data_IF_974736029742
#
_entry.id   IF_974736029742
#
_cell.length_a   1.000
_cell.length_b   1.000
_cell.length_c   1.000
_cell.angle_alpha   90.00
_cell.angle_beta   90.00
_cell.angle_gamma   90.00
#
_symmetry.space_group_name_H-M   'P 1'
#
loop_
_entity.id
_entity.type
_entity.pdbx_description
1 polymer ?
#
# COMPACT_ATOMS: atom_id res chain seq x y z
N UNK A 1 34.71 64.76 39.62
CA UNK A 1 35.06 63.95 40.08
C UNK A 1 35.94 63.03 38.52
N UNK A 2 36.64 62.83 38.22
CA UNK A 2 37.62 62.67 37.65
C UNK A 2 37.33 60.55 37.45
N UNK A 3 37.05 60.12 36.60
CA UNK A 3 37.90 59.38 35.74
C UNK A 3 37.53 58.54 34.46
N UNK A 4 38.74 59.01 33.35
CA UNK A 4 38.47 57.94 32.44
C UNK A 4 38.89 56.29 32.29
N UNK A 5 38.62 55.82 31.56
CA UNK A 5 38.84 54.25 31.28
C UNK A 5 38.60 53.51 29.90
N UNK A 6 39.40 53.55 29.05
CA UNK A 6 39.57 53.09 27.70
C UNK A 6 38.87 51.68 27.19
N UNK A 7 38.98 51.43 25.74
CA UNK A 7 38.98 50.53 24.85
C UNK A 7 38.17 49.07 24.80
N UNK A 8 37.26 49.50 23.73
CA UNK A 8 37.80 48.52 22.69
C UNK A 8 36.76 46.95 22.51
N UNK A 9 35.80 47.06 21.39
CA UNK A 9 35.56 45.89 20.04
C UNK A 9 35.42 44.44 20.71
N UNK A 10 34.15 44.34 19.67
CA UNK A 10 33.93 43.06 19.24
C UNK A 10 32.40 42.93 19.09
N UNK A 11 32.22 43.25 17.16
CA UNK A 11 31.41 42.12 16.43
C UNK A 11 30.46 41.85 16.38
N UNK A 12 29.79 41.71 15.45
CA UNK A 12 28.74 41.15 14.49
C UNK A 12 27.50 39.94 15.53
N UNK A 13 26.34 41.10 15.34
CA UNK A 13 24.91 40.36 15.81
C UNK A 13 25.11 39.50 14.59
N UNK A 14 25.18 38.19 15.06
CA UNK A 14 24.74 36.95 14.72
C UNK A 14 23.42 36.75 14.64
N UNK A 15 23.25 36.12 13.24
CA UNK A 15 21.78 35.41 12.88
C UNK A 15 20.71 34.91 14.38
N UNK A 16 20.57 35.14 14.79
CA UNK A 16 19.66 34.00 15.57
C UNK A 16 18.33 33.83 15.03
N UNK A 17 18.56 32.73 14.60
CA UNK A 17 17.65 31.91 14.08
C UNK A 17 17.04 31.27 15.54
N UNK A 18 15.52 31.66 15.20
CA UNK A 18 14.46 31.59 16.38
C UNK A 18 14.52 29.97 17.05
N UNK A 19 14.22 29.56 18.07
CA UNK A 19 14.46 28.29 18.66
C UNK A 19 13.33 27.41 18.36
N UNK A 20 13.70 26.27 17.47
CA UNK A 20 13.49 24.94 16.64
C UNK A 20 12.24 24.68 16.98
N UNK A 21 10.90 24.55 16.74
CA UNK A 21 9.94 24.28 16.89
C UNK A 21 10.08 22.82 17.67
N UNK A 22 9.84 22.33 18.80
CA UNK A 22 9.84 20.88 19.16
C UNK A 22 9.52 20.11 18.43
N UNK A 23 9.62 18.96 18.33
CA UNK A 23 9.51 18.06 17.46
C UNK A 23 7.96 17.10 17.75
N UNK A 24 7.60 17.54 16.37
CA UNK A 24 5.91 16.62 16.34
C UNK A 24 5.51 15.83 17.07
N UNK A 25 5.47 14.96 18.20
CA UNK A 25 4.59 13.81 18.53
C UNK A 25 2.97 13.38 18.05
N UNK A 26 3.69 12.50 16.84
CA UNK A 26 2.56 12.21 16.30
C UNK A 26 1.58 10.57 16.69
N UNK A 27 0.56 10.37 17.36
CA UNK A 27 0.06 9.54 17.82
C UNK A 27 -1.50 9.11 16.68
N UNK A 28 -1.16 8.00 15.83
CA UNK A 28 -2.33 7.66 14.90
C UNK A 28 -2.47 8.86 14.36
N UNK A 29 -1.68 9.31 13.72
CA UNK A 29 -1.57 11.19 12.74
C UNK A 29 -1.08 10.96 11.73
N UNK A 30 -1.44 11.92 10.57
CA UNK A 30 -1.11 12.52 9.52
C UNK A 30 -0.56 13.81 9.56
N UNK A 31 0.86 14.53 9.74
CA UNK A 31 1.16 15.61 9.27
C UNK A 31 1.44 16.18 8.00
N UNK A 32 1.40 16.81 7.07
CA UNK A 32 1.31 17.45 5.43
C UNK A 32 1.99 18.69 5.66
N UNK A 33 3.00 18.83 4.96
CA UNK A 33 4.07 20.27 4.39
C UNK A 33 3.40 21.31 5.76
N UNK A 34 3.92 20.73 6.99
CA UNK A 34 3.64 21.09 8.06
C UNK A 34 1.94 22.07 8.78
N UNK A 35 1.28 21.18 8.05
CA UNK A 35 0.05 21.54 8.57
C UNK A 35 -0.46 20.91 9.92
N UNK A 36 -1.74 20.77 10.30
CA UNK A 36 -2.45 20.78 11.46
C UNK A 36 -1.88 19.11 10.95
N UNK A 37 -1.79 18.23 12.45
CA UNK A 37 -1.80 16.83 12.08
C UNK A 37 -3.55 16.66 12.15
N UNK A 38 -3.72 15.20 11.57
CA UNK A 38 -4.80 14.33 10.91
C UNK A 38 -4.55 13.38 11.82
N UNK A 39 -5.74 12.83 12.13
CA UNK A 39 -6.05 11.56 12.66
C UNK A 39 -6.30 10.68 11.33
N UNK A 40 -5.38 9.22 11.49
CA UNK A 40 -5.86 7.85 10.61
C UNK A 40 -7.11 7.44 11.33
N UNK A 41 -7.97 7.23 10.80
CA UNK A 41 -9.74 6.32 11.60
C UNK A 41 -10.01 5.53 10.70
N UNK A 42 -8.68 4.69 9.77
CA UNK A 42 -9.03 3.33 8.98
C UNK A 42 -7.77 3.12 8.11
N UNK A 43 -7.14 1.78 8.83
CA UNK A 43 -6.21 1.55 8.30
C UNK A 43 -6.23 -0.01 7.45
N UNK A 44 -6.01 -0.13 6.24
CA UNK A 44 -6.43 -1.58 5.63
C UNK A 44 -5.05 -1.94 5.10
N UNK A 45 -4.57 -3.02 4.49
CA UNK A 45 -3.73 -3.81 3.76
C UNK A 45 -3.76 -4.56 2.56
N UNK A 46 -3.15 -4.56 1.69
CA UNK A 46 -3.08 -5.75 0.66
C UNK A 46 -1.64 -6.13 0.61
N UNK A 47 -1.72 -7.92 0.25
CA UNK A 47 -0.58 -8.47 -0.34
C UNK A 47 -0.63 -8.61 -1.97
N UNK A 48 0.25 -7.82 -2.40
CA UNK A 48 0.37 -7.46 -4.10
C UNK A 48 1.49 -8.68 -4.55
N UNK A 49 2.05 -9.37 -3.94
CA UNK A 49 2.84 -10.19 -4.02
C UNK A 49 3.63 -10.74 -2.86
N UNK A 50 4.26 -12.26 -2.35
CA UNK A 50 4.39 -13.38 -1.78
C UNK A 50 4.78 -12.40 -0.50
N UNK A 51 5.69 -11.59 -0.46
CA UNK A 51 5.82 -10.57 0.61
C UNK A 51 6.18 -8.88 0.64
N UNK A 52 5.26 -8.72 -0.43
CA UNK A 52 4.86 -7.11 -0.92
C UNK A 52 3.81 -6.98 -0.68
N UNK A 53 3.55 -5.81 0.40
CA UNK A 53 2.89 -5.06 1.24
C UNK A 53 2.24 -4.08 1.32
N UNK A 54 1.07 -3.85 0.38
CA UNK A 54 0.51 -2.01 0.36
C UNK A 54 -0.31 -1.79 2.05
N UNK A 55 0.22 -0.60 2.58
CA UNK A 55 -0.67 -0.23 3.49
C UNK A 55 -1.32 1.00 3.04
N UNK A 56 -2.86 0.98 3.30
CA UNK A 56 -3.43 2.28 3.02
C UNK A 56 -4.11 2.49 4.40
N UNK A 57 -3.57 3.81 4.89
CA UNK A 57 -3.93 4.40 6.09
C UNK A 57 -4.48 5.94 5.94
N UNK A 58 -6.20 6.42 6.16
CA UNK A 58 -7.30 7.03 6.02
C UNK A 58 -7.71 7.96 7.20
N UNK A 59 -7.91 9.14 6.98
CA UNK A 59 -8.47 10.34 7.56
C UNK A 59 -10.08 9.60 7.71
N UNK A 60 -10.42 8.97 6.84
CA UNK A 60 -12.03 8.74 6.96
C UNK A 60 -12.07 7.15 7.98
N UNK A 61 -13.24 7.50 8.26
CA UNK A 61 -13.50 6.41 9.61
C UNK A 61 -14.59 5.17 8.63
N UNK A 62 -14.03 4.03 9.50
CA UNK A 62 -14.96 2.66 9.19
C UNK A 62 -14.93 1.95 7.39
N UNK A 63 -13.51 2.55 6.64
CA UNK A 63 -13.05 1.75 5.92
C UNK A 63 -12.63 0.56 5.56
N UNK A 64 -13.14 -0.48 4.86
CA UNK A 64 -12.79 -1.89 5.45
C UNK A 64 -12.23 -2.87 4.13
N UNK A 65 -12.59 -2.20 3.26
CA UNK A 65 -11.75 -2.59 1.67
C UNK A 65 -11.25 -1.49 0.63
N UNK A 66 -11.19 -1.76 -0.65
CA UNK A 66 -10.35 -1.13 -1.44
C UNK A 66 -11.40 0.26 -2.09
N UNK A 67 -12.35 -0.46 -2.51
CA UNK A 67 -13.49 0.43 -3.12
C UNK A 67 -14.06 1.25 -2.00
N UNK A 68 -14.11 1.45 -0.56
CA UNK A 68 -14.18 2.74 0.46
C UNK A 68 -12.72 3.72 0.66
N UNK A 69 -11.39 3.23 -0.10
CA UNK A 69 -10.56 3.51 -0.03
C UNK A 69 -10.31 4.93 -0.96
N UNK A 70 -10.82 4.12 -2.25
CA UNK A 70 -11.08 5.12 -3.86
C UNK A 70 -11.71 5.98 -3.60
N UNK A 71 -13.06 5.51 -2.62
CA UNK A 71 -13.79 6.82 -2.75
C UNK A 71 -13.63 7.91 -1.60
N UNK A 72 -12.64 7.16 -0.55
CA UNK A 72 -12.22 8.30 0.27
C UNK A 72 -11.58 9.26 -0.06
N UNK A 73 -10.39 8.63 -0.88
CA UNK A 73 -9.52 9.86 -2.15
C UNK A 73 -8.76 10.47 -1.42
N UNK A 74 -8.34 10.01 0.01
CA UNK A 74 -7.40 10.73 0.77
C UNK A 74 -7.09 9.69 1.81
N UNK A 75 -5.61 9.16 1.55
CA UNK A 75 -5.18 8.03 2.44
C UNK A 75 -3.60 8.13 1.90
N UNK A 76 -2.84 8.05 3.12
CA UNK A 76 -1.26 7.93 2.47
C UNK A 76 -1.65 6.35 2.53
N UNK A 77 -0.84 6.14 1.65
CA UNK A 77 -0.45 4.70 0.38
C UNK A 77 1.12 4.26 0.81
N UNK A 78 1.35 3.11 1.28
CA UNK A 78 3.08 2.71 2.01
C UNK A 78 3.12 1.52 1.30
N UNK A 79 4.14 1.25 0.34
CA UNK A 79 4.31 -0.08 -0.28
C UNK A 79 5.62 -0.41 0.52
N UNK A 80 5.76 -1.77 0.89
CA UNK A 80 7.18 -2.01 1.49
C UNK A 80 7.78 -3.97 1.40
N UNK A 81 8.80 -4.06 0.82
CA UNK A 81 8.75 -5.73 0.90
C UNK A 81 9.10 -6.05 2.47
N UNK A 82 8.54 -7.07 3.12
CA UNK A 82 8.43 -7.79 4.33
C UNK A 82 8.71 -6.46 5.60
N UNK A 83 7.77 -6.30 5.98
CA UNK A 83 7.10 -5.51 6.36
C UNK A 83 7.49 -5.72 7.88
N UNK A 84 9.07 -5.51 8.66
CA UNK A 84 9.78 -6.20 9.76
C UNK A 84 10.46 -4.94 10.68
N UNK A 85 10.03 -3.65 10.49
CA UNK A 85 10.90 -2.74 10.69
C UNK A 85 11.66 -1.82 9.91
N UNK A 86 12.41 -1.39 10.52
CA UNK A 86 13.22 -0.12 9.26
C UNK A 86 13.73 -0.64 7.80
N UNK A 87 13.04 0.31 6.97
CA UNK A 87 13.13 -0.33 5.48
C UNK A 87 14.76 0.62 5.46
N UNK A 88 15.46 0.12 4.67
CA UNK A 88 16.84 0.68 3.92
C UNK A 88 16.60 1.11 2.51
N UNK A 89 16.28 2.53 2.81
CA UNK A 89 16.03 3.18 1.50
C UNK A 89 16.83 3.42 0.51
N UNK A 90 17.91 2.97 0.94
CA UNK A 90 19.27 2.80 -0.48
C UNK A 90 18.57 1.61 -1.02
N UNK A 91 18.52 0.65 -0.64
CA UNK A 91 18.44 -1.10 -1.85
C UNK A 91 17.12 -1.66 -1.45
N UNK A 92 16.09 -1.05 -0.48
CA UNK A 92 14.56 -1.78 -0.54
C UNK A 92 13.82 -1.02 -1.34
N UNK A 93 12.92 -2.10 -2.07
CA UNK A 93 11.84 -1.82 -2.44
C UNK A 93 10.78 -1.10 -1.89
N UNK A 94 10.13 0.29 -2.26
CA UNK A 94 9.39 1.19 -1.53
C UNK A 94 8.76 1.96 -1.81
N UNK A 95 7.43 2.43 -1.69
CA UNK A 95 6.99 3.46 -2.39
C UNK A 95 5.97 4.37 -1.14
N UNK A 96 6.13 5.39 -1.54
CA UNK A 96 5.18 6.22 -0.29
C UNK A 96 4.91 7.44 -1.64
N UNK A 97 2.82 8.02 -1.03
CA UNK A 97 2.46 8.75 -1.94
C UNK A 97 1.27 8.91 -0.72
N UNK A 98 0.99 10.56 -0.71
CA UNK A 98 0.10 11.22 0.14
C UNK A 98 0.08 12.67 -0.54
N UNK A 99 -1.53 12.89 -0.85
CA UNK A 99 -1.73 13.99 -1.62
C UNK A 99 -0.51 14.01 -3.16
N UNK A 100 0.10 15.49 -2.84
CA UNK A 100 0.92 15.63 -4.11
C UNK A 100 2.62 14.83 -4.38
N UNK A 101 2.63 14.71 -2.64
CA UNK A 101 4.21 13.75 -2.71
C UNK A 101 3.93 12.39 -3.34
N UNK A 102 4.56 12.26 -4.01
CA UNK A 102 4.96 10.56 -4.73
C UNK A 102 6.45 10.52 -4.75
N UNK A 103 6.90 9.11 -4.04
CA UNK A 103 8.32 8.90 -3.80
C UNK A 103 8.07 7.50 -4.18
N UNK A 104 9.19 6.84 -5.33
CA UNK A 104 8.84 5.87 -6.07
C UNK A 104 10.49 6.20 -6.55
N UNK A 105 11.24 5.02 -6.63
CA UNK A 105 12.46 4.64 -7.27
C UNK A 105 13.01 5.84 -8.41
N UNK A 106 11.82 6.11 -9.73
CA UNK A 106 11.38 7.17 -11.07
C UNK A 106 12.01 8.31 -10.36
N UNK A 107 11.15 8.99 -8.93
CA UNK A 107 11.21 10.15 -8.39
C UNK A 107 12.19 10.24 -7.69
N UNK A 108 13.26 9.34 -6.96
CA UNK A 108 14.25 9.72 -5.22
C UNK A 108 15.12 10.93 -5.92
N UNK A 109 14.87 11.45 -6.68
CA UNK A 109 15.85 12.60 -7.44
C UNK A 109 15.20 13.75 -6.98
N UNK A 110 14.17 13.78 -6.40
CA UNK A 110 13.37 15.08 -5.62
C UNK A 110 13.31 15.12 -4.66
N UNK A 111 13.72 14.21 -4.07
CA UNK A 111 13.61 13.44 -2.02
C UNK A 111 14.94 14.05 -1.57
N UNK A 112 14.68 15.04 -1.07
CA UNK A 112 15.94 15.65 0.33
C UNK A 112 15.96 14.46 0.92
N UNK A 113 15.12 13.67 1.99
CA UNK A 113 15.13 12.60 2.97
C UNK A 113 14.37 11.94 2.87
N UNK A 114 14.80 10.47 3.04
CA UNK A 114 13.51 9.44 3.65
C UNK A 114 13.73 8.56 4.78
N UNK A 115 12.93 8.17 5.78
CA UNK A 115 12.86 7.91 7.18
C UNK A 115 11.55 7.00 6.89
N UNK A 116 11.39 5.86 6.89
CA UNK A 116 10.46 4.68 7.04
C UNK A 116 10.82 3.28 7.47
N UNK A 117 10.05 3.15 8.26
CA UNK A 117 9.72 1.52 9.26
C UNK A 117 8.63 1.63 9.30
N UNK A 118 7.95 0.03 8.77
CA UNK A 118 6.78 -0.73 8.64
C UNK A 118 7.23 -1.91 9.47
N UNK A 119 6.45 -1.82 10.27
CA UNK A 119 6.51 -3.24 11.09
C UNK A 119 5.32 -3.66 11.44
N UNK A 120 4.62 -5.03 10.86
CA UNK A 120 3.41 -5.56 10.55
C UNK A 120 3.11 -6.83 11.14
N UNK A 121 2.60 -7.32 12.35
CA UNK A 121 2.59 -8.40 13.07
C UNK A 121 0.96 -9.16 13.11
N UNK A 122 0.82 -10.15 11.95
CA UNK A 122 -0.08 -10.75 11.36
C UNK A 122 -1.03 -11.69 12.22
N UNK A 123 -0.18 -12.32 13.43
CA UNK A 123 -0.92 -12.95 14.87
C UNK A 123 -2.19 -11.60 15.62
N UNK A 124 -1.71 -10.38 15.24
CA UNK A 124 -2.27 -9.40 15.91
C UNK A 124 -2.91 -8.47 15.45
N UNK A 125 -2.57 -8.19 14.03
CA UNK A 125 -3.12 -7.68 12.93
C UNK A 125 -2.81 -5.90 13.01
N UNK A 126 -1.27 -5.49 14.06
CA UNK A 126 -1.07 -4.17 14.12
C UNK A 126 0.27 -3.92 13.55
N UNK A 127 0.18 -2.68 12.95
CA UNK A 127 0.99 -2.37 12.30
C UNK A 127 1.52 -0.82 13.05
N UNK A 128 2.86 -1.31 13.29
CA UNK A 128 3.72 -0.32 13.51
C UNK A 128 4.53 0.77 12.37
N UNK A 129 4.28 1.76 11.92
CA UNK A 129 4.01 2.56 10.79
C UNK A 129 4.95 4.11 11.40
N UNK A 130 6.40 3.49 11.04
CA UNK A 130 7.15 5.12 10.20
C UNK A 130 7.02 5.57 9.11
N UNK A 131 6.96 7.00 8.90
CA UNK A 131 6.99 7.98 7.79
C UNK A 131 7.90 9.37 8.21
N UNK A 132 8.94 9.55 7.43
CA UNK A 132 9.12 10.63 7.27
C UNK A 132 9.59 11.21 6.04
N UNK A 133 9.23 12.39 5.94
CA UNK A 133 9.64 12.77 4.58
C UNK A 133 10.13 13.97 3.89
N UNK A 134 11.11 14.63 3.30
CA UNK A 134 11.53 16.19 2.98
C UNK A 134 11.96 15.99 1.35
N UNK A 135 10.84 16.51 0.79
CA UNK A 135 10.87 16.54 -0.53
C UNK A 135 12.10 17.93 -0.38
N UNK A 136 13.04 17.97 -1.91
CA UNK A 136 14.25 19.16 -2.40
C UNK A 136 13.14 20.19 -2.31
N UNK A 137 11.60 20.53 -2.95
CA UNK A 137 10.75 21.63 -2.55
C UNK A 137 10.35 22.07 -1.25
N UNK A 138 10.98 21.48 0.28
CA UNK A 138 10.49 22.45 0.85
C UNK A 138 9.59 20.81 1.89
N UNK A 139 8.79 20.58 0.49
CA UNK A 139 7.36 19.63 1.06
C UNK A 139 7.48 18.71 1.96
N UNK A 140 6.99 18.67 3.59
CA UNK A 140 6.97 17.18 4.66
C UNK A 140 5.90 16.40 4.95
N UNK A 141 6.06 15.28 4.89
CA UNK A 141 5.22 14.37 5.47
C UNK A 141 5.63 13.75 6.40
N UNK A 142 5.08 13.50 7.43
CA UNK A 142 4.94 12.75 9.15
C UNK A 142 4.04 12.31 9.37
N UNK A 143 4.59 10.81 9.34
CA UNK A 143 2.94 9.70 9.91
C UNK A 143 3.40 9.15 11.00
N UNK A 144 2.65 8.53 12.08
CA UNK A 144 2.60 7.93 12.72
C UNK A 144 1.57 7.07 13.17
N UNK A 145 1.34 5.51 13.45
CA UNK A 145 0.56 4.60 13.23
C UNK A 145 0.94 3.73 14.24
N UNK A 146 0.53 3.39 15.00
CA UNK A 146 0.36 2.22 16.08
C UNK A 146 -0.81 1.22 16.65
N UNK A 147 -1.52 0.69 15.41
CA UNK A 147 -3.15 0.58 15.81
C UNK A 147 -3.31 -0.77 14.41
N UNK A 148 -4.04 -1.54 14.80
CA UNK A 148 -4.73 -2.40 13.97
C UNK A 148 -5.09 -1.97 12.40
N UNK A 149 -4.25 -2.49 11.93
CA UNK A 149 -4.40 -2.75 10.21
C UNK A 149 -5.21 -4.39 9.72
N UNK A 150 -6.24 -3.86 9.32
CA UNK A 150 -6.45 -5.66 8.65
C UNK A 150 -6.66 -5.19 7.21
N UNK A 151 -6.40 -7.09 6.90
CA UNK A 151 -6.27 -7.07 5.44
C UNK A 151 -7.52 -6.35 4.74
N UNK A 152 -7.57 -5.86 3.23
CA UNK A 152 -8.67 -5.13 2.88
C UNK A 152 -9.41 -6.49 2.68
N UNK A 153 -11.16 -6.12 2.81
CA UNK A 153 -11.77 -7.48 2.23
C UNK A 153 -12.02 -7.84 0.91
N UNK A 154 -12.42 -8.35 0.40
CA UNK A 154 -12.21 -8.87 -0.67
C UNK A 154 -14.19 -8.39 -1.06
N UNK A 155 -14.21 -7.95 -2.39
CA UNK A 155 -15.63 -7.57 -2.71
C UNK A 155 -16.21 -9.13 -2.61
N UNK A 156 -17.60 -8.77 -1.99
CA UNK A 156 -18.88 -9.96 -2.47
C UNK A 156 -19.32 -9.70 -3.77
N UNK A 157 -18.50 -11.54 -4.25
CA UNK A 157 -18.83 -12.06 -5.85
C UNK A 157 -20.09 -12.75 -5.95
N UNK A 158 -21.15 -12.55 -6.87
CA UNK A 158 -21.94 -13.32 -6.98
C UNK A 158 -22.18 -13.49 -8.22
N UNK A 159 -21.67 -15.09 -9.10
CA UNK A 159 -21.20 -15.61 -10.18
C UNK A 159 -21.19 -14.32 -11.35
N UNK A 160 -19.73 -13.82 -10.31
CA UNK A 160 -18.58 -13.48 -10.83
C UNK A 160 -17.16 -13.33 -10.81
N UNK A 161 -16.47 -12.81 -11.32
CA UNK A 161 -15.04 -13.25 -11.02
C UNK A 161 -14.65 -11.85 -10.75
N UNK A 162 -13.27 -11.24 -10.08
CA UNK A 162 -12.79 -10.04 -10.35
C UNK A 162 -11.32 -10.56 -11.50
N UNK A 163 -10.65 -9.29 -12.15
CA UNK A 163 -9.53 -9.19 -12.82
C UNK A 163 -9.37 -7.64 -12.33
N UNK A 164 -8.55 -7.61 -12.44
CA UNK A 164 -7.76 -6.22 -12.06
C UNK A 164 -8.42 -5.18 -11.47
N UNK A 165 -9.47 -5.54 -10.27
CA UNK A 165 -10.45 -4.41 -9.67
C UNK A 165 -11.51 -4.51 -10.61
N UNK A 166 -11.76 -5.04 -11.47
CA UNK A 166 -13.10 -5.40 -12.54
C UNK A 166 -14.12 -6.66 -11.86
N UNK A 167 -14.88 -6.49 -11.66
CA UNK A 167 -15.72 -7.76 -11.20
C UNK A 167 -16.48 -7.94 -12.83
N UNK A 168 -16.69 -8.91 -13.23
CA UNK A 168 -16.81 -9.55 -14.65
C UNK A 168 -18.23 -10.60 -14.39
N UNK A 169 -19.44 -10.82 -15.32
CA UNK A 169 -20.08 -11.07 -14.63
C UNK A 169 -20.01 -12.66 -15.49
N UNK A 170 -20.20 -14.00 -14.91
CA UNK A 170 -20.63 -15.26 -15.77
C UNK A 170 -21.63 -15.97 -16.05
N UNK A 171 -21.52 -15.69 -17.37
CA UNK A 171 -23.06 -16.31 -17.72
C UNK A 171 -22.80 -17.55 -18.25
N UNK A 172 -21.85 -18.00 -18.76
CA UNK A 172 -22.03 -19.72 -18.87
C UNK A 172 -20.68 -20.28 -17.72
N UNK A 173 -21.25 -21.55 -17.76
CA UNK A 173 -19.85 -22.70 -16.79
C UNK A 173 -19.83 -23.99 -17.52
N UNK A 174 -18.58 -24.18 -18.17
CA UNK A 174 -18.54 -25.31 -18.72
C UNK A 174 -17.92 -26.34 -18.28
N UNK A 175 -18.25 -27.91 -18.34
CA UNK A 175 -16.72 -28.30 -17.73
C UNK A 175 -16.44 -29.37 -18.88
N UNK A 176 -15.01 -28.87 -19.05
CA UNK A 176 -14.52 -30.22 -20.24
C UNK A 176 -13.38 -31.25 -20.09
N UNK A 177 -13.64 -32.53 -20.66
CA UNK A 177 -12.53 -33.22 -20.07
C UNK A 177 -11.86 -33.89 -21.20
N UNK A 178 -10.61 -33.42 -20.89
CA UNK A 178 -9.80 -34.20 -22.04
C UNK A 178 -9.06 -35.55 -21.88
N UNK A 179 -10.35 -36.52 -23.27
CA UNK A 179 -9.36 -37.73 -23.17
C UNK A 179 -8.22 -38.66 -23.26
N UNK A 180 -7.86 -37.63 -24.16
CA UNK A 180 -6.00 -38.09 -24.61
C UNK A 180 -5.26 -37.76 -23.31
N UNK A 181 -5.48 -36.69 -22.42
CA UNK A 181 -4.69 -35.74 -21.71
C UNK A 181 -5.19 -36.07 -20.24
N UNK A 182 -6.52 -36.62 -19.90
CA UNK A 182 -7.36 -36.69 -18.76
C UNK A 182 -7.00 -35.37 -17.93
N UNK A 183 -7.05 -34.51 -18.76
CA UNK A 183 -7.36 -33.23 -17.83
C UNK A 183 -8.59 -32.63 -17.80
N UNK A 184 -8.91 -31.86 -17.17
CA UNK A 184 -9.83 -31.25 -17.16
C UNK A 184 -10.06 -29.71 -16.95
N UNK A 185 -10.90 -29.03 -17.98
CA UNK A 185 -10.84 -27.33 -17.97
C UNK A 185 -12.32 -26.98 -17.78
N UNK A 186 -12.56 -26.13 -16.91
CA UNK A 186 -13.38 -25.62 -16.23
C UNK A 186 -13.48 -24.30 -17.30
N UNK A 187 -14.16 -23.66 -17.83
CA UNK A 187 -14.33 -22.77 -18.82
C UNK A 187 -15.68 -21.60 -17.96
N UNK A 188 -15.33 -20.50 -17.76
CA UNK A 188 -16.10 -19.53 -16.99
C UNK A 188 -16.16 -18.36 -18.30
N UNK A 189 -17.17 -18.14 -19.25
CA UNK A 189 -17.79 -17.84 -20.18
C UNK A 189 -18.56 -16.23 -19.75
N UNK A 190 -17.91 -15.15 -19.96
CA UNK A 190 -18.65 -13.85 -19.58
C UNK A 190 -20.02 -13.83 -20.49
N UNK A 191 -20.45 -14.33 -21.48
CA UNK A 191 -21.47 -14.65 -22.63
C UNK A 191 -22.53 -15.95 -21.70
N UNK A 192 -23.69 -15.54 -22.21
CA UNK A 192 -24.42 -16.57 -21.82
C UNK A 192 -24.88 -17.57 -22.99
N UNK A 193 -25.63 -18.49 -22.44
CA UNK A 193 -25.79 -19.53 -23.19
C UNK A 193 -24.78 -20.63 -24.07
N UNK A 194 -23.74 -19.92 -23.70
CA UNK A 194 -22.53 -21.08 -24.12
C UNK A 194 -22.65 -22.38 -24.02
N UNK A 195 -22.53 -23.39 -24.51
CA UNK A 195 -22.84 -24.96 -24.83
C UNK A 195 -21.57 -25.96 -24.47
N UNK A 196 -21.03 -25.13 -25.71
CA UNK A 196 -19.60 -26.08 -25.88
C UNK A 196 -18.13 -24.71 -25.69
N UNK A 197 -17.10 -25.64 -25.51
CA UNK A 197 -15.65 -24.36 -25.56
C UNK A 197 -15.35 -24.00 -26.86
N UNK A 198 -15.15 -22.76 -26.95
CA UNK A 198 -15.28 -21.51 -27.73
C UNK A 198 -13.77 -20.99 -27.71
N UNK A 199 -13.48 -20.90 -28.64
CA UNK A 199 -11.99 -20.09 -28.34
C UNK A 199 -12.27 -18.72 -28.84
N UNK A 200 -11.83 -17.30 -27.92
CA UNK A 200 -11.81 -16.17 -28.04
C UNK A 200 -13.11 -15.52 -27.53
N UNK A 201 -13.90 -16.36 -26.89
CA UNK A 201 -14.29 -15.58 -25.42
C UNK A 201 -14.08 -15.07 -24.44
N UNK A 202 -14.24 -14.04 -23.85
CA UNK A 202 -14.57 -13.32 -22.36
C UNK A 202 -14.53 -14.41 -21.54
N UNK A 203 -13.46 -14.72 -20.79
CA UNK A 203 -13.66 -15.30 -19.31
C UNK A 203 -12.56 -15.95 -18.14
N UNK A 204 -12.81 -16.65 -17.81
CA UNK A 204 -11.80 -16.92 -16.77
C UNK A 204 -11.83 -18.57 -17.38
N UNK A 205 -10.44 -19.47 -17.58
CA UNK A 205 -10.35 -20.60 -17.91
C UNK A 205 -9.48 -21.15 -16.80
N UNK A 206 -10.03 -22.52 -16.03
CA UNK A 206 -9.16 -22.84 -15.47
C UNK A 206 -9.04 -24.62 -15.39
N UNK A 207 -7.61 -25.21 -15.87
CA UNK A 207 -7.47 -26.33 -16.27
C UNK A 207 -7.03 -27.32 -15.21
N UNK A 208 -7.47 -28.66 -14.79
CA UNK A 208 -6.71 -29.24 -13.84
C UNK A 208 -6.25 -30.54 -14.68
N UNK A 209 -5.10 -31.05 -14.44
CA UNK A 209 -4.37 -32.21 -14.98
C UNK A 209 -5.10 -33.20 -14.49
N UNK A 210 -4.63 -34.41 -14.94
CA UNK A 210 -5.42 -35.84 -14.98
C UNK A 210 -5.46 -36.22 -13.31
N UNK A 211 -4.02 -36.15 -12.88
CA UNK A 211 -4.29 -36.42 -11.34
C UNK A 211 -4.35 -35.51 -10.24
N UNK A 212 -5.20 -34.47 -10.21
CA UNK A 212 -5.78 -33.49 -9.76
C UNK A 212 -6.57 -34.04 -8.50
N UNK A 213 -6.94 -34.69 -7.20
CA UNK A 213 -7.48 -35.12 -6.43
C UNK A 213 -8.34 -34.00 -5.57
N UNK A 214 -7.29 -32.66 -5.46
CA UNK A 214 -8.00 -32.20 -4.75
C UNK A 214 -9.18 -31.19 -5.06
N UNK A 215 -10.08 -30.92 -3.72
CA UNK A 215 -11.55 -30.03 -4.26
C UNK A 215 -11.10 -28.54 -4.02
N UNK A 216 -10.55 -28.17 -3.25
CA UNK A 216 -9.86 -27.00 -3.09
C UNK A 216 -8.55 -26.63 -3.69
N UNK A 217 -8.37 -25.65 -4.23
CA UNK A 217 -6.86 -25.07 -5.11
C UNK A 217 -6.53 -24.15 -4.20
N UNK A 218 -5.53 -23.79 -3.82
CA UNK A 218 -4.78 -22.34 -3.19
C UNK A 218 -3.77 -21.85 -4.14
N UNK A 219 -4.42 -21.09 -5.28
CA UNK A 219 -3.78 -20.34 -6.20
C UNK A 219 -2.90 -19.59 -5.95
N UNK A 220 -2.18 -19.08 -5.01
CA UNK A 220 -1.58 -18.54 -4.70
C UNK A 220 -0.48 -19.24 -4.30
N UNK A 221 -0.31 -20.88 -4.49
CA UNK A 221 0.89 -21.86 -4.17
C UNK A 221 1.19 -22.64 -5.77
N UNK A 222 0.11 -22.04 -6.74
CA UNK A 222 0.21 -22.92 -7.79
C UNK A 222 1.40 -21.98 -8.44
N UNK A 223 2.72 -22.75 -9.27
CA UNK A 223 3.49 -22.61 -10.46
C UNK A 223 2.47 -21.79 -11.49
N UNK A 224 2.46 -20.48 -12.04
CA UNK A 224 1.50 -20.06 -12.99
C UNK A 224 2.38 -20.77 -14.39
N UNK A 225 3.54 -21.12 -14.19
CA UNK A 225 3.99 -21.83 -15.62
C UNK A 225 3.94 -22.87 -16.18
N UNK A 226 3.28 -23.84 -15.21
CA UNK A 226 2.65 -25.21 -15.42
C UNK A 226 1.52 -25.64 -16.36
#
# INVERSE_FOLDING_TARGET
>A
MFAAGSLASCSEDDDKGGPTPPPVQLVDQIEYDGGTPIDIKSAIFEVEDTDLYTFYLSPTAGIADMDGMSEANDYLRVMVRNPKGTVNTESDTFEISYKDISIKEATMKDVKSVKLSADYLSETSRLNLYVEVEMESGKTLLARYENTCSEAKLPELNNQYELNGEALTIGSVLKWSNATTGATTYYFYNEADVTEPQDGLNGLTVTLAAEATETTFDLSTVDPAQ
#
